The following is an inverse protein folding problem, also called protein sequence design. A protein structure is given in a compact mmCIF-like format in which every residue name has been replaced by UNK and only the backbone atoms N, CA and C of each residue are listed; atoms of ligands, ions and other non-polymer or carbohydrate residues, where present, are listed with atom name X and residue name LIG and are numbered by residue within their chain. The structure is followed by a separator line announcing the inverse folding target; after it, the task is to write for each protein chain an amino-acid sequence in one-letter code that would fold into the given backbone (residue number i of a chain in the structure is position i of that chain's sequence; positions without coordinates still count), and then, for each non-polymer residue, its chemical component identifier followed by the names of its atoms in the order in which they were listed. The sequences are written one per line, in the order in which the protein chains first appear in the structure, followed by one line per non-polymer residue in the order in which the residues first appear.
data_IF_059310928825
#
_entry.id   IF_059310928825
#
_cell.length_a   1.000
_cell.length_b   1.000
_cell.length_c   1.000
_cell.angle_alpha   90.00
_cell.angle_beta   90.00
_cell.angle_gamma   90.00
#
_symmetry.space_group_name_H-M   'P 1'
#
loop_
_entity.id
_entity.type
_entity.pdbx_description
1 polymer ?
#
# COMPACT_ATOMS: atom_id res chain seq x y z
N UNK A 1 20.38 9.65 -6.78
CA UNK A 1 19.23 9.93 -6.05
C UNK A 1 18.37 9.12 -5.07
N UNK A 2 17.50 9.12 -4.65
CA UNK A 2 16.43 7.84 -3.79
C UNK A 2 16.42 6.88 -4.86
N UNK A 3 16.87 5.62 -5.50
CA UNK A 3 16.38 4.67 -6.34
C UNK A 3 14.65 4.75 -7.00
N UNK A 4 13.87 5.25 -5.68
CA UNK A 4 12.56 5.59 -5.99
C UNK A 4 12.37 6.75 -7.05
N UNK A 5 12.96 7.77 -6.86
CA UNK A 5 13.22 8.93 -7.56
C UNK A 5 13.60 8.49 -8.83
N UNK A 6 14.28 8.07 -9.13
CA UNK A 6 15.11 7.87 -10.76
C UNK A 6 14.16 6.89 -11.54
N UNK A 7 13.34 6.17 -10.74
CA UNK A 7 12.11 5.62 -11.26
C UNK A 7 11.25 6.34 -11.76
N UNK A 8 10.45 7.19 -10.82
CA UNK A 8 9.34 8.09 -11.07
C UNK A 8 9.57 8.99 -11.78
N UNK A 9 10.80 9.91 -12.27
CA UNK A 9 11.24 10.76 -13.07
C UNK A 9 11.58 10.02 -14.65
N UNK A 10 11.15 8.89 -14.55
CA UNK A 10 11.86 7.92 -15.95
C UNK A 10 11.06 8.36 -17.07
N UNK A 11 11.32 8.67 -17.81
CA UNK A 11 10.12 8.96 -19.20
C UNK A 11 10.22 7.65 -20.13
N UNK A 12 8.79 7.41 -20.12
CA UNK A 12 8.44 6.24 -20.62
C UNK A 12 8.43 6.51 -22.42
N UNK A 13 8.79 5.22 -23.41
CA UNK A 13 8.20 5.24 -24.53
C UNK A 13 6.55 5.12 -24.93
N UNK A 14 6.07 5.84 -25.73
CA UNK A 14 4.63 6.33 -26.36
C UNK A 14 4.53 4.71 -26.39
N UNK A 15 5.28 3.82 -26.81
CA UNK A 15 5.14 2.47 -27.23
C UNK A 15 4.93 1.09 -26.01
N UNK A 16 5.41 1.69 -24.56
CA UNK A 16 5.52 1.13 -23.61
C UNK A 16 3.69 1.00 -22.80
N UNK A 17 3.67 -0.32 -22.64
CA UNK A 17 2.39 -0.56 -21.85
C UNK A 17 2.42 -0.15 -20.56
N UNK A 18 4.03 -0.56 -19.61
CA UNK A 18 4.24 -0.72 -18.67
C UNK A 18 5.07 0.46 -18.25
N UNK A 19 4.92 1.19 -16.61
CA UNK A 19 5.28 2.03 -16.07
C UNK A 19 5.83 1.26 -14.40
N UNK A 20 7.06 2.02 -14.30
CA UNK A 20 7.66 1.32 -13.13
C UNK A 20 7.05 2.85 -11.93
N UNK A 21 5.94 2.49 -11.31
CA UNK A 21 5.68 3.20 -10.05
C UNK A 21 6.81 3.76 -8.70
N UNK A 22 8.12 3.35 -8.94
CA UNK A 22 8.58 3.11 -7.30
C UNK A 22 8.98 1.81 -7.13
N UNK A 23 9.58 1.78 -5.58
CA UNK A 23 9.73 0.35 -4.75
C UNK A 23 10.03 0.57 -3.50
N UNK A 24 9.30 -0.84 -3.10
CA UNK A 24 8.93 -1.13 -1.89
C UNK A 24 10.31 -1.18 -0.83
N UNK A 25 9.78 -0.13 -0.19
CA UNK A 25 10.90 -0.20 1.05
C UNK A 25 11.16 -1.13 2.04
N UNK A 26 9.94 -1.63 2.55
CA UNK A 26 10.16 -3.23 3.19
C UNK A 26 10.11 -4.49 2.91
N UNK A 27 10.20 -4.51 1.87
CA UNK A 27 10.77 -5.42 1.16
C UNK A 27 11.79 -5.22 -0.71
N UNK A 28 12.79 -6.48 -0.18
CA UNK A 28 13.83 -6.18 -0.94
C UNK A 28 13.42 -6.41 -2.44
N UNK A 29 13.71 -6.12 -3.33
CA UNK A 29 13.62 -6.64 -4.65
C UNK A 29 12.15 -6.47 -5.40
N UNK A 30 11.33 -5.66 -4.32
CA UNK A 30 9.70 -5.57 -5.12
C UNK A 30 10.19 -3.48 -6.29
N UNK A 31 9.34 -4.03 -7.08
CA UNK A 31 9.12 -2.76 -8.24
C UNK A 31 7.36 -2.82 -8.16
N UNK A 32 6.99 -1.67 -7.72
CA UNK A 32 5.58 -1.15 -8.07
C UNK A 32 5.16 -1.37 -10.01
N UNK A 33 4.42 -1.74 -10.35
CA UNK A 33 4.19 -1.10 -11.67
C UNK A 33 2.68 -1.12 -12.12
N UNK A 34 2.63 -0.22 -12.72
CA UNK A 34 0.90 0.07 -13.58
C UNK A 34 0.78 -0.31 -15.28
N UNK A 35 0.10 -0.71 -15.30
CA UNK A 35 0.15 -0.40 -16.74
C UNK A 35 -0.74 1.21 -17.51
N UNK A 36 0.10 1.08 -18.90
CA UNK A 36 -0.22 2.75 -19.38
C UNK A 36 -0.67 1.53 -21.23
N UNK A 37 -2.15 1.33 -21.05
CA UNK A 37 -3.01 1.82 -22.31
C UNK A 37 -2.42 2.70 -23.46
N UNK A 38 -2.48 2.21 -24.55
CA UNK A 38 -1.90 3.11 -25.65
C UNK A 38 -3.27 3.77 -25.99
N UNK A 39 -2.80 5.03 -26.12
CA UNK A 39 -3.25 5.92 -26.16
C UNK A 39 -4.15 7.17 -25.23
N UNK A 40 -3.43 6.77 -24.42
CA UNK A 40 -2.97 7.73 -22.57
C UNK A 40 -4.35 6.86 -21.92
N UNK A 41 -4.97 6.10 -22.27
CA UNK A 41 -6.40 5.59 -21.55
C UNK A 41 -6.27 5.02 -19.97
N UNK A 42 -6.27 5.87 -18.75
CA UNK A 42 -6.14 5.02 -17.49
C UNK A 42 -6.65 4.44 -17.13
N UNK A 43 -5.93 3.07 -16.43
CA UNK A 43 -6.30 1.74 -16.34
C UNK A 43 -6.81 1.78 -14.85
N UNK A 44 -7.41 1.35 -14.30
CA UNK A 44 -8.04 0.88 -12.38
C UNK A 44 -6.80 0.44 -11.76
N UNK A 45 -6.82 1.34 -10.52
CA UNK A 45 -5.44 0.95 -9.88
C UNK A 45 -5.66 -0.42 -8.99
N UNK A 46 -4.92 -1.27 -10.07
CA UNK A 46 -4.97 -3.44 -10.18
C UNK A 46 -3.90 -3.65 -9.05
N UNK A 47 -2.51 -2.68 -8.76
CA UNK A 47 -1.59 -2.81 -7.04
C UNK A 47 -0.77 -3.91 -7.67
N UNK A 48 -0.57 -3.99 -9.08
CA UNK A 48 0.77 -5.04 -9.47
C UNK A 48 1.87 -4.72 -8.94
N UNK A 49 2.77 -6.16 -8.67
CA UNK A 49 3.78 -5.73 -7.83
C UNK A 49 4.92 -6.55 -9.12
N UNK A 50 6.65 -5.80 -9.28
CA UNK A 50 7.78 -7.04 -9.92
C UNK A 50 7.80 -6.98 -9.09
N UNK A 51 8.76 -8.86 -9.21
CA UNK A 51 9.36 -9.40 -7.55
C UNK A 51 10.04 -9.80 -8.42
N UNK A 52 11.86 -9.81 -8.37
CA UNK A 52 12.88 -10.10 -8.24
C UNK A 52 13.33 -10.99 -7.55
N UNK A 53 14.13 -12.35 -7.77
CA UNK A 53 14.53 -12.98 -6.89
C UNK A 53 15.97 -12.11 -6.18
N UNK A 54 15.74 -12.52 -5.06
CA UNK A 54 17.02 -11.66 -3.88
C UNK A 54 18.47 -12.10 -4.23
N UNK A 55 18.88 -13.00 -4.95
CA UNK A 55 19.79 -14.11 -5.02
C UNK A 55 20.06 -13.87 -6.79
N UNK A 56 19.64 -12.56 -7.42
CA UNK A 56 19.33 -12.04 -9.11
C UNK A 56 20.86 -11.40 -9.19
N UNK A 57 21.83 -10.80 -9.93
CA UNK A 57 22.22 -10.06 -9.87
C UNK A 57 21.93 -8.34 -9.90
N UNK A 58 20.71 -8.39 -10.66
CA UNK A 58 19.25 -7.49 -10.53
C UNK A 58 19.18 -6.57 -9.29
N UNK A 59 18.87 -7.76 -8.91
CA UNK A 59 18.17 -7.39 -7.01
C UNK A 59 19.53 -7.03 -6.25
N UNK A 60 20.30 -7.30 -6.35
CA UNK A 60 21.97 -7.17 -5.54
C UNK A 60 22.45 -5.86 -5.97
N UNK A 61 22.56 -5.67 -6.95
CA UNK A 61 22.43 -4.27 -8.03
C UNK A 61 21.56 -3.01 -6.73
N UNK A 62 20.00 -3.67 -7.10
CA UNK A 62 18.83 -2.64 -6.54
C UNK A 62 19.25 -2.39 -4.95
N UNK A 63 19.60 -3.60 -4.42
CA UNK A 63 19.67 -3.44 -3.15
C UNK A 63 21.01 -2.03 -2.65
N UNK A 64 21.91 -2.57 -3.19
CA UNK A 64 23.42 -1.65 -2.91
C UNK A 64 23.27 -0.47 -3.61
N UNK A 65 22.06 -0.20 -4.63
CA UNK A 65 22.00 1.25 -4.59
C UNK A 65 20.85 1.86 -3.84
N UNK A 66 19.83 1.25 -2.82
CA UNK A 66 19.29 1.77 -2.06
C UNK A 66 20.47 1.91 -0.84
N UNK A 67 21.07 1.34 -0.72
CA UNK A 67 21.82 1.71 0.36
C UNK A 67 22.88 3.15 0.04
N UNK A 68 21.88 4.34 1.06
CA UNK A 68 21.97 5.91 0.66
C UNK A 68 23.14 6.15 1.53
N UNK A 69 24.04 5.12 2.01
CA UNK A 69 25.25 6.17 2.43
C UNK A 69 27.14 5.42 1.84
N UNK A 70 26.99 4.66 0.93
CA UNK A 70 28.16 4.23 0.28
C UNK A 70 27.66 3.77 -1.14
N UNK A 71 26.49 3.45 -2.09
CA UNK A 71 26.27 3.47 -3.36
C UNK A 71 27.28 3.80 -4.11
N UNK A 72 28.04 2.27 -4.64
CA UNK A 72 28.84 2.91 -5.97
C UNK A 72 27.52 3.32 -7.01
N UNK A 73 26.69 2.55 -6.87
CA UNK A 73 25.69 2.78 -8.20
C UNK A 73 24.94 3.73 -8.33
N UNK A 74 25.30 4.44 -10.09
CA UNK A 74 24.91 5.26 -10.15
C UNK A 74 23.30 5.21 -10.75
N UNK A 75 22.97 6.90 -10.89
CA UNK A 75 21.21 7.07 -11.24
C UNK A 75 21.33 6.20 -12.83
N UNK A 76 22.12 6.31 -14.02
CA UNK A 76 22.22 5.45 -15.14
C UNK A 76 22.05 4.09 -14.89
N UNK A 77 23.11 3.21 -14.23
CA UNK A 77 22.78 1.49 -13.24
C UNK A 77 21.23 1.30 -13.34
N UNK A 78 20.70 2.53 -12.21
CA UNK A 78 19.48 2.26 -11.82
C UNK A 78 18.33 1.99 -13.68
N UNK A 79 18.76 3.30 -14.20
CA UNK A 79 17.82 3.33 -15.34
C UNK A 79 17.97 2.14 -16.26
N UNK A 80 19.12 1.32 -16.47
CA UNK A 80 19.17 0.10 -17.11
C UNK A 80 18.87 -1.10 -16.68
N UNK A 81 18.73 -0.90 -15.47
CA UNK A 81 18.51 -1.65 -14.25
C UNK A 81 16.43 -1.79 -15.17
N UNK A 82 15.67 -0.65 -14.73
CA UNK A 82 14.55 -0.12 -15.32
C UNK A 82 14.25 -0.28 -16.86
N UNK A 83 14.84 -0.52 -17.78
CA UNK A 83 14.41 -0.30 -18.77
C UNK A 83 14.58 -1.86 -19.27
N UNK A 84 15.36 -2.97 -18.90
CA UNK A 84 15.54 -4.07 -18.84
C UNK A 84 14.13 -4.95 -18.10
N UNK A 85 14.00 -4.34 -17.04
CA UNK A 85 12.52 -4.96 -16.25
C UNK A 85 11.27 -4.32 -17.30
N UNK A 86 11.25 -3.19 -18.05
CA UNK A 86 9.71 -2.69 -18.73
C UNK A 86 10.47 -3.30 -20.10
N UNK A 87 11.57 -4.03 -20.36
CA UNK A 87 11.88 -4.80 -22.35
C UNK A 87 11.15 -5.90 -21.55
N UNK A 88 11.55 -6.63 -20.48
CA UNK A 88 10.97 -7.87 -20.29
C UNK A 88 9.69 -8.03 -19.92
N UNK A 89 8.69 -6.81 -18.91
CA UNK A 89 7.45 -7.25 -19.04
C UNK A 89 6.66 -7.17 -20.72
N UNK A 90 7.16 -6.00 -21.37
CA UNK A 90 7.05 -5.68 -22.89
C UNK A 90 7.04 -6.96 -23.76
N UNK A 91 8.00 -7.82 -23.73
CA UNK A 91 8.37 -8.96 -23.99
C UNK A 91 6.98 -10.03 -23.30
N UNK A 92 6.80 -9.90 -22.33
CA UNK A 92 6.19 -10.90 -21.80
C UNK A 92 4.65 -10.52 -22.04
N UNK A 93 4.19 -9.35 -22.27
CA UNK A 93 3.25 -9.02 -22.76
C UNK A 93 2.74 -8.86 -24.41
N UNK A 94 3.71 -8.90 -25.01
CA UNK A 94 3.49 -9.23 -26.80
C UNK A 94 2.73 -10.53 -26.80
N UNK A 95 1.63 -9.80 -27.80
CA UNK A 95 1.11 -11.41 -28.48
C UNK A 95 -0.39 -11.74 -27.26
N UNK A 96 -0.51 -11.26 -26.05
CA UNK A 96 -1.62 -11.25 -25.19
C UNK A 96 -2.35 -10.17 -25.19
N UNK A 97 -3.61 -10.55 -25.04
CA UNK A 97 -4.64 -9.37 -24.64
C UNK A 97 -4.62 -8.89 -23.16
N UNK A 98 -3.96 -7.94 -22.69
CA UNK A 98 -3.61 -7.55 -21.57
C UNK A 98 -5.36 -6.57 -21.48
N UNK A 99 -5.85 -6.06 -21.95
CA UNK A 99 -7.61 -5.73 -21.44
C UNK A 99 -8.02 -6.65 -21.06
N UNK A 100 -8.12 -8.41 -21.28
CA UNK A 100 -8.53 -9.30 -21.42
C UNK A 100 -8.32 -9.63 -19.77
N UNK A 101 -7.27 -10.16 -19.79
CA UNK A 101 -6.29 -10.90 -18.74
C UNK A 101 -6.41 -9.45 -17.04
N UNK A 102 -6.05 -8.34 -17.29
CA UNK A 102 -6.01 -7.63 -16.28
C UNK A 102 -7.43 -7.34 -15.34
N UNK A 103 -8.85 -7.47 -15.98
CA UNK A 103 -9.37 -6.93 -15.44
C UNK A 103 -9.88 -8.27 -14.34
N UNK A 104 -8.89 -9.78 -14.85
CA UNK A 104 -9.33 -10.76 -13.85
C UNK A 104 -8.39 -11.05 -13.03
N UNK A 105 -7.22 -10.51 -12.94
CA UNK A 105 -6.35 -10.27 -12.01
C UNK A 105 -6.73 -9.90 -10.34
N UNK A 106 -6.82 -10.84 -9.40
CA UNK A 106 -6.38 -10.24 -7.92
C UNK A 106 -5.12 -9.18 -7.55
N UNK A 107 -6.05 -8.16 -6.54
CA UNK A 107 -4.83 -7.13 -6.21
C UNK A 107 -3.97 -7.80 -5.58
N UNK A 108 -2.17 -7.05 -5.95
CA UNK A 108 -1.58 -7.21 -5.45
C UNK A 108 -0.78 -9.04 -6.16
N UNK A 109 -1.32 -8.98 -7.20
CA UNK A 109 -1.03 -9.81 -8.29
C UNK A 109 0.46 -9.74 -8.47
N UNK A 110 1.63 -10.63 -8.74
CA UNK A 110 3.21 -10.21 -8.88
C UNK A 110 3.50 -10.63 -10.16
N UNK A 111 4.58 -9.83 -11.34
CA UNK A 111 5.09 -10.54 -12.04
C UNK A 111 6.85 -10.48 -11.46
N UNK A 112 7.04 -12.35 -11.42
CA UNK A 112 8.02 -12.64 -11.14
C UNK A 112 9.06 -12.99 -12.41
N UNK A 113 10.39 -12.14 -12.07
CA UNK A 113 10.83 -11.42 -13.09
C UNK A 113 12.51 -13.17 -12.91
N UNK A 114 12.76 -13.62 -13.46
CA UNK A 114 14.05 -14.40 -13.66
C UNK A 114 14.83 -14.49 -14.30
N UNK A 115 16.09 -14.10 -13.67
CA UNK A 115 17.57 -13.94 -14.49
C UNK A 115 18.14 -15.79 -15.22
N UNK A 116 17.71 -15.85 -16.56
CA UNK A 116 18.05 -17.06 -16.90
C UNK A 116 19.97 -16.92 -17.22
N UNK A 117 20.62 -17.82 -16.89
CA UNK A 117 21.75 -17.82 -16.96
C UNK A 117 22.46 -18.29 -18.71
N UNK A 118 22.59 -17.23 -19.44
CA UNK A 118 23.19 -16.88 -20.83
C UNK A 118 22.53 -17.04 -21.90
N UNK A 119 22.08 -16.22 -22.65
CA UNK A 119 22.49 -14.72 -22.48
C UNK A 119 21.61 -14.39 -21.30
N UNK A 120 22.24 -13.42 -20.60
CA UNK A 120 21.04 -12.65 -19.13
C UNK A 120 20.46 -12.22 -19.91
N UNK A 121 19.00 -13.17 -19.73
CA UNK A 121 17.95 -12.75 -20.53
C UNK A 121 16.77 -12.96 -19.08
N UNK A 122 16.21 -11.80 -18.93
CA UNK A 122 14.93 -11.77 -18.05
C UNK A 122 13.82 -12.78 -18.80
N UNK A 123 13.35 -13.43 -18.07
CA UNK A 123 11.78 -14.07 -18.42
C UNK A 123 10.60 -13.85 -17.00
N UNK A 124 10.21 -13.18 -17.82
CA UNK A 124 8.58 -13.30 -16.71
C UNK A 124 7.82 -13.84 -16.45
N UNK A 125 6.54 -13.99 -15.42
CA UNK A 125 5.87 -15.22 -15.10
C UNK A 125 5.00 -14.24 -13.99
N UNK A 126 3.61 -14.11 -14.31
CA UNK A 126 2.30 -13.85 -13.82
C UNK A 126 2.19 -14.81 -12.88
N UNK A 127 2.34 -14.45 -11.29
CA UNK A 127 1.89 -14.94 -10.24
C UNK A 127 0.26 -14.67 -9.89
N UNK A 128 -0.60 -14.40 -10.36
CA UNK A 128 -2.15 -14.28 -9.16
C UNK A 128 -2.38 -14.27 -8.28
N UNK A 129 -2.57 -13.31 -7.10
CA UNK A 129 -2.96 -13.76 -6.10
C UNK A 129 -4.44 -14.30 -5.27
N UNK A 130 -4.18 -15.16 -5.65
CA UNK A 130 -5.55 -16.42 -5.34
C UNK A 130 -5.94 -16.46 -4.27
N UNK A 131 -4.48 -16.43 -2.96
CA UNK A 131 -4.90 -16.70 -1.89
C UNK A 131 -5.51 -15.60 -1.03
N UNK A 132 -5.14 -14.15 -1.27
CA UNK A 132 -5.68 -12.96 -0.83
C UNK A 132 -7.24 -13.04 -1.24
N UNK A 133 -7.21 -13.42 -3.00
CA UNK A 133 -8.66 -13.42 -3.36
C UNK A 133 -9.85 -14.21 -2.46
N UNK A 134 -9.38 -15.64 -1.80
CA UNK A 134 -10.14 -16.60 -0.95
C UNK A 134 -10.55 -15.57 -0.01
N UNK A 135 -10.12 -14.20 0.44
CA UNK A 135 -10.10 -13.85 1.54
C UNK A 135 -11.03 -12.74 1.35
N UNK A 136 -11.73 -12.13 0.87
CA UNK A 136 -12.14 -10.98 0.53
C UNK A 136 -13.30 -11.20 0.79
N UNK A 137 -14.44 -10.31 1.18
CA UNK A 137 -15.32 -10.10 2.05
C UNK A 137 -16.55 -9.60 1.05
N UNK A 138 -17.46 -10.23 0.65
CA UNK A 138 -18.69 -9.26 0.08
C UNK A 138 -19.37 -8.06 1.69
N UNK A 139 -20.32 -7.18 1.08
CA UNK A 139 -20.57 -5.85 1.76
C UNK A 139 -21.76 -6.49 2.50
N UNK A 140 -22.23 -7.65 2.05
CA UNK A 140 -23.34 -8.02 2.80
C UNK A 140 -22.69 -8.79 4.42
N UNK A 141 -21.72 -9.25 4.17
CA UNK A 141 -20.56 -10.48 5.43
C UNK A 141 -19.87 -9.55 6.05
N UNK A 142 -20.03 -8.02 5.68
CA UNK A 142 -19.19 -7.46 6.37
C UNK A 142 -20.15 -6.84 7.35
N UNK A 143 -21.40 -6.24 7.32
CA UNK A 143 -22.53 -5.78 7.77
C UNK A 143 -22.82 -6.86 9.01
N UNK A 144 -23.03 -8.22 8.40
CA UNK A 144 -23.08 -9.01 9.29
C UNK A 144 -22.21 -9.53 10.22
N UNK A 145 -20.63 -9.68 10.00
CA UNK A 145 -19.69 -9.11 11.37
C UNK A 145 -19.89 -8.00 12.49
N UNK A 146 -20.15 -6.89 11.56
CA UNK A 146 -20.01 -5.65 12.09
C UNK A 146 -21.69 -5.01 12.75
N UNK A 147 -22.20 -6.16 12.78
CA UNK A 147 -23.67 -5.82 12.89
C UNK A 147 -24.19 -5.65 14.91
N UNK A 148 -23.35 -5.90 15.46
CA UNK A 148 -23.41 -4.94 16.53
C UNK A 148 -22.58 -3.94 17.03
N UNK A 149 -22.32 -3.36 15.88
CA UNK A 149 -21.45 -2.08 16.19
C UNK A 149 -22.50 -1.45 15.28
N UNK A 150 -21.85 0.51 16.19
CA UNK A 150 -22.41 1.68 15.64
C UNK A 150 -22.20 1.93 14.01
N UNK A 151 -21.85 0.60 12.85
CA UNK A 151 -21.14 1.18 12.00
C UNK A 151 -21.99 1.13 10.82
N UNK A 152 -21.97 2.33 10.13
CA UNK A 152 -22.54 2.32 8.73
C UNK A 152 -21.77 2.43 7.54
N UNK A 153 -22.06 1.40 6.84
CA UNK A 153 -20.62 1.18 5.31
C UNK A 153 -21.30 2.17 4.83
N UNK A 154 -19.98 2.82 3.73
CA UNK A 154 -20.42 3.91 2.87
C UNK A 154 -20.59 3.53 1.77
N UNK A 155 -21.07 4.70 0.84
CA UNK A 155 -21.66 4.21 -0.83
C UNK A 155 -20.76 2.82 -1.12
N UNK A 156 -20.88 1.94 -2.46
CA UNK A 156 -20.01 1.54 -3.33
C UNK A 156 -19.66 2.22 -4.38
N UNK A 157 -18.69 2.15 -4.83
CA UNK A 157 -17.79 2.05 -6.06
C UNK A 157 -17.57 1.55 -6.89
N UNK A 158 -17.35 0.77 -8.14
CA UNK A 158 -16.62 -0.07 -8.86
C UNK A 158 -14.87 0.33 -9.14
N UNK A 159 -14.46 -0.66 -9.16
CA UNK A 159 -12.78 -0.64 -9.19
C UNK A 159 -12.66 -0.25 -10.42
N UNK A 160 -13.33 -0.50 -11.74
CA UNK A 160 -12.74 -0.64 -12.73
C UNK A 160 -13.30 1.36 -13.22
N UNK A 161 -14.30 1.87 -12.34
CA UNK A 161 -14.48 2.97 -12.78
C UNK A 161 -13.21 4.03 -12.45
N UNK A 162 -12.47 3.74 -11.56
CA UNK A 162 -11.56 4.51 -10.83
C UNK A 162 -10.33 4.59 -12.36
N UNK A 163 -9.41 5.59 -11.75
CA UNK A 163 -8.65 5.54 -12.98
C UNK A 163 -7.06 5.80 -11.89
N UNK A 164 -6.30 5.20 -12.00
CA UNK A 164 -5.00 5.25 -11.53
C UNK A 164 -4.25 6.60 -11.56
N UNK A 165 -3.83 7.38 -11.11
CA UNK A 165 -3.02 8.57 -11.03
C UNK A 165 -1.71 8.46 -10.21
N UNK A 166 -0.75 7.81 -9.41
CA UNK A 166 0.08 7.49 -8.86
C UNK A 166 0.43 6.72 -8.09
N UNK A 167 0.68 5.51 -7.89
CA UNK A 167 1.26 5.16 -6.57
C UNK A 167 1.88 5.69 -5.91
N UNK A 168 1.73 5.09 -4.42
CA UNK A 168 2.47 5.86 -3.01
C UNK A 168 2.75 5.29 -2.48
N UNK A 169 2.23 3.89 -2.14
CA UNK A 169 2.65 2.97 -1.43
C UNK A 169 2.42 1.53 -1.93
N UNK A 170 2.72 0.56 -0.79
CA UNK A 170 2.23 -0.87 -1.22
C UNK A 170 0.72 -1.29 -1.58
N UNK A 171 0.21 -0.43 -1.06
CA UNK A 171 -1.26 -0.48 -0.64
C UNK A 171 -2.29 0.68 -1.02
N UNK A 172 -1.62 2.00 -1.28
CA UNK A 172 -1.89 3.53 -1.73
C UNK A 172 -1.75 3.44 -2.74
N UNK A 173 -3.00 4.59 -3.98
CA UNK A 173 -2.58 4.82 -4.81
C UNK A 173 -3.51 6.10 -4.80
N UNK A 174 -3.40 7.67 -5.33
CA UNK A 174 -3.63 8.14 -5.75
C UNK A 174 -5.02 7.95 -6.93
N UNK A 175 -6.33 7.77 -6.88
CA UNK A 175 -6.90 7.89 -8.44
C UNK A 175 -8.22 9.23 -8.41
N UNK A 176 -8.14 9.02 -9.76
CA UNK A 176 -9.13 10.19 -10.57
C UNK A 176 -10.88 9.41 -10.06
N UNK A 177 -11.45 9.50 -9.40
CA UNK A 177 -13.07 9.11 -9.69
C UNK A 177 -14.13 9.74 -10.86
N UNK A 178 -15.19 8.67 -10.78
CA UNK A 178 -15.60 9.66 -12.64
C UNK A 178 -16.27 10.96 -12.63
N UNK A 179 -15.99 11.58 -11.39
CA UNK A 179 -16.62 12.94 -11.33
C UNK A 179 -15.56 14.07 -11.18
N UNK A 180 -14.52 13.23 -11.95
CA UNK A 180 -12.85 14.34 -11.94
C UNK A 180 -12.13 14.56 -10.82
N UNK A 181 -13.05 14.52 -9.45
CA UNK A 181 -12.34 14.62 -8.26
C UNK A 181 -11.07 13.55 -7.71
N UNK A 182 -10.01 14.05 -7.05
CA UNK A 182 -8.99 13.02 -6.70
C UNK A 182 -9.25 12.30 -5.55
N UNK A 183 -8.73 11.36 -4.62
CA UNK A 183 -9.14 10.10 -3.98
C UNK A 183 -7.27 9.84 -3.75
N UNK A 184 -7.51 9.25 -2.18
CA UNK A 184 -6.76 7.87 -1.80
C UNK A 184 -7.55 6.60 -2.24
N UNK A 185 -6.52 5.73 -2.67
CA UNK A 185 -7.06 4.72 -2.60
C UNK A 185 -6.45 3.76 -2.03
N UNK A 186 -7.04 2.85 -0.35
CA UNK A 186 -6.33 1.82 -0.08
C UNK A 186 -6.65 0.34 -0.20
N UNK A 187 -6.26 -0.04 -0.99
CA UNK A 187 -6.20 -1.24 -1.63
C UNK A 187 -5.83 -2.68 -0.45
N UNK A 188 -6.43 -4.04 -0.77
CA UNK A 188 -6.19 -5.16 0.14
C UNK A 188 -5.35 -5.68 -0.60
N UNK A 189 -3.97 -5.82 -0.49
CA UNK A 189 -2.76 -6.59 -0.94
C UNK A 189 -2.57 -7.48 -0.66
N UNK A 190 -1.87 -7.96 0.61
CA UNK A 190 -1.11 -8.55 1.59
C UNK A 190 -2.17 -9.08 2.43
N UNK A 191 -2.32 -8.74 3.67
CA UNK A 191 -2.96 -8.86 4.57
C UNK A 191 -4.78 -8.90 4.79
N UNK A 192 -5.33 -9.09 4.35
CA UNK A 192 -6.83 -8.83 4.24
C UNK A 192 -7.80 -8.54 5.67
N UNK A 193 -6.78 -9.45 6.50
CA UNK A 193 -7.35 -9.11 7.86
C UNK A 193 -7.39 -7.87 8.47
N UNK A 194 -5.99 -7.50 8.26
CA UNK A 194 -5.24 -5.84 8.58
C UNK A 194 -6.27 -4.69 7.52
N UNK A 195 -6.68 -4.97 6.65
CA UNK A 195 -7.33 -3.98 5.82
C UNK A 195 -8.56 -4.04 6.39
N UNK A 196 -9.52 -4.99 6.75
CA UNK A 196 -10.67 -5.05 7.23
C UNK A 196 -11.12 -4.13 8.58
N UNK A 197 -9.73 -4.51 9.81
CA UNK A 197 -9.32 -3.86 10.61
C UNK A 197 -9.62 -2.58 10.94
N UNK A 198 -8.65 -2.01 9.73
CA UNK A 198 -8.50 -0.69 9.52
C UNK A 198 -9.76 0.33 8.90
N UNK A 199 -10.24 -0.56 8.19
CA UNK A 199 -11.89 -0.09 7.15
C UNK A 199 -12.83 0.13 8.75
N UNK A 200 -13.07 -0.77 9.65
CA UNK A 200 -13.41 -0.95 10.91
C UNK A 200 -13.47 -0.16 11.71
N UNK A 201 -11.82 0.26 11.86
CA UNK A 201 -11.38 1.43 13.27
C UNK A 201 -11.88 2.84 12.51
N UNK A 202 -11.54 2.91 11.44
CA UNK A 202 -11.65 4.51 10.74
C UNK A 202 -13.57 4.85 10.82
N UNK A 203 -14.59 3.63 10.23
CA UNK A 203 -15.88 3.77 10.72
C UNK A 203 -16.24 3.62 11.82
N UNK A 204 -15.85 3.44 12.96
CA UNK A 204 -16.31 3.64 14.59
C UNK A 204 -15.79 4.69 14.85
N UNK A 205 -14.76 5.22 14.94
CA UNK A 205 -14.11 6.06 15.36
C UNK A 205 -15.03 7.59 15.31
N UNK A 206 -15.08 8.24 16.59
CA UNK A 206 -16.01 9.34 16.36
C UNK A 206 -15.12 10.65 15.55
N UNK A 207 -15.45 11.31 14.51
CA UNK A 207 -15.19 12.11 13.86
C UNK A 207 -13.92 13.61 14.92
N UNK A 208 -12.68 13.58 13.80
CA UNK A 208 -11.82 14.68 14.69
C UNK A 208 -10.93 15.04 13.61
N UNK A 209 -10.84 16.88 13.91
CA UNK A 209 -10.23 16.85 12.33
C UNK A 209 -8.60 16.91 12.50
N UNK A 210 -7.70 16.42 13.13
CA UNK A 210 -6.91 15.75 12.92
C UNK A 210 -6.86 14.32 12.91
N UNK A 211 -7.83 13.49 12.58
CA UNK A 211 -8.02 11.95 12.42
C UNK A 211 -7.99 12.11 11.26
N UNK A 212 -7.94 11.25 10.26
CA UNK A 212 -8.62 10.83 8.68
C UNK A 212 -10.08 11.43 8.58
N UNK A 213 -10.62 11.53 8.02
CA UNK A 213 -12.04 10.84 7.89
C UNK A 213 -12.98 9.65 7.45
N UNK A 214 -13.74 9.53 8.08
CA UNK A 214 -14.66 7.85 7.30
C UNK A 214 -14.47 7.92 6.06
N UNK A 215 -13.96 6.70 5.31
CA UNK A 215 -14.34 6.12 3.98
C UNK A 215 -15.42 7.14 3.04
N UNK A 216 -15.33 7.45 2.17
CA UNK A 216 -15.98 8.14 1.35
C UNK A 216 -16.91 7.02 0.89
N UNK A 217 -16.08 5.93 0.12
CA UNK A 217 -16.57 4.94 -0.58
C UNK A 217 -15.98 3.38 -0.25
N UNK A 218 -16.98 2.59 -0.30
CA UNK A 218 -16.21 1.31 -0.56
C UNK A 218 -15.70 0.95 -1.86
N UNK A 219 -14.63 0.80 -2.37
CA UNK A 219 -14.49 0.02 -3.61
C UNK A 219 -14.54 -1.24 -3.87
N UNK A 220 -15.73 -1.40 -4.55
CA UNK A 220 -15.93 -3.32 -4.94
C UNK A 220 -15.29 -3.41 -6.08
N UNK A 221 -15.53 -5.02 -6.15
CA UNK A 221 -14.72 -5.59 -7.91
C UNK A 221 -16.15 -6.73 -7.77
N UNK A 222 -16.26 -7.13 -8.93
CA UNK A 222 -17.34 -8.34 -9.42
C UNK A 222 -15.97 -9.08 -9.92
N UNK A 223 -15.46 -10.33 -8.96
CA UNK A 223 -14.75 -11.49 -9.79
C UNK A 223 -15.48 -12.71 -9.96
N UNK A 224 -15.30 -13.36 -11.70
CA UNK A 224 -15.33 -14.76 -11.84
C UNK A 224 -15.78 -15.40 -10.75
N UNK A 225 -17.10 -15.65 -10.99
CA UNK A 225 -17.78 -17.23 -9.95
C UNK A 225 -17.65 -16.13 -8.47
N UNK A 226 -18.34 -15.39 -8.84
CA UNK A 226 -19.00 -14.59 -7.25
C UNK A 226 -20.41 -14.31 -7.43
N UNK A 227 -21.30 -14.05 -6.61
CA UNK A 227 -22.68 -13.73 -6.93
C UNK A 227 -22.38 -12.12 -6.69
N UNK A 228 -22.14 -11.68 -5.50
CA UNK A 228 -22.10 -10.36 -4.82
C UNK A 228 -20.53 -9.39 -5.35
N UNK A 229 -20.33 -8.24 -5.76
CA UNK A 229 -18.90 -7.87 -5.71
C UNK A 229 -18.42 -7.75 -4.40
N UNK A 230 -17.40 -8.09 -4.22
CA UNK A 230 -15.99 -8.10 -2.96
C UNK A 230 -15.88 -6.75 -2.82
N UNK A 231 -15.60 -6.28 -1.74
CA UNK A 231 -14.99 -5.36 -1.04
C UNK A 231 -13.33 -5.62 -1.01
N UNK A 232 -12.78 -4.66 -2.41
CA UNK A 232 -11.04 -4.70 -2.49
C UNK A 232 -10.14 -3.61 -1.73
N UNK A 233 -11.37 -2.65 -1.60
CA UNK A 233 -10.32 -1.40 -1.08
C UNK A 233 -11.25 -0.30 -0.61
N UNK A 234 -10.99 0.47 -0.15
CA UNK A 234 -11.96 1.87 0.14
C UNK A 234 -10.79 3.53 -0.16
N UNK A 235 -12.08 4.48 -0.27
CA UNK A 235 -11.85 5.56 -0.74
C UNK A 235 -11.14 6.83 0.13
N UNK A 236 -10.37 7.36 0.93
CA UNK A 236 -10.34 8.48 1.83
C UNK A 236 -10.34 10.07 0.64
N UNK A 237 -10.39 11.00 1.24
CA UNK A 237 -9.89 12.17 0.94
C UNK A 237 -8.36 12.37 0.30
N UNK A 238 -8.19 12.95 -0.55
CA UNK A 238 -6.51 13.36 -0.77
C UNK A 238 -6.35 14.74 0.19
N UNK A 239 -5.41 14.94 0.81
CA UNK A 239 -4.59 15.81 1.40
C UNK A 239 -3.12 16.58 0.86
N UNK A 240 -3.45 17.83 0.45
CA UNK A 240 -2.50 18.43 -0.72
C UNK A 240 -1.15 18.67 -0.54
N UNK A 241 -1.73 18.79 1.28
CA UNK A 241 -0.17 19.49 2.00
C UNK A 241 1.38 18.37 2.13
N UNK A 242 0.96 16.99 1.76
CA UNK A 242 1.61 16.00 1.69
C UNK A 242 2.18 15.47 3.03
N UNK A 243 3.30 14.44 3.26
CA UNK A 243 3.47 14.13 4.73
C UNK A 243 4.58 15.26 5.27
N UNK A 244 4.03 14.73 6.42
CA UNK A 244 4.83 16.11 7.67
C UNK A 244 6.39 15.87 7.47
N UNK A 245 6.86 14.54 7.31
CA UNK A 245 8.32 14.29 7.02
C UNK A 245 8.60 14.22 5.44
N UNK A 246 7.82 15.08 4.83
CA UNK A 246 8.35 15.63 3.10
C UNK A 246 8.70 17.62 3.61
N UNK A 247 7.16 17.86 4.32
CA UNK A 247 7.38 19.37 5.13
C UNK A 247 8.90 19.40 5.62
N UNK A 248 9.27 18.84 6.72
CA UNK A 248 9.99 18.67 7.32
C UNK A 248 11.41 18.29 6.67
N UNK A 249 11.43 17.44 5.48
CA UNK A 249 12.67 17.21 4.71
C UNK A 249 12.93 17.99 2.99
N UNK A 250 11.98 19.04 3.28
CA UNK A 250 11.77 20.03 2.39
C UNK A 250 13.08 20.59 1.79
N UNK A 251 13.65 21.42 3.17
CA UNK A 251 14.36 22.64 2.99
C UNK A 251 15.30 21.50 4.52
N UNK A 252 16.33 21.46 3.90
CA UNK A 252 16.81 20.63 5.11
C UNK A 252 18.04 21.86 6.05
N UNK A 253 17.90 22.98 5.47
CA UNK A 253 18.73 24.17 5.82
C UNK A 253 17.92 25.40 6.57
N UNK A 254 16.67 24.83 6.60
CA UNK A 254 15.78 25.68 6.72
C UNK A 254 14.76 25.16 7.87
N UNK A 255 14.87 25.39 9.49
CA UNK A 255 14.45 24.37 10.40
C UNK A 255 12.76 25.06 10.09
N UNK A 256 11.92 23.93 10.86
CA UNK A 256 10.54 24.50 10.80
C UNK A 256 10.50 25.69 11.73
N UNK A 257 9.68 26.67 11.57
CA UNK A 257 9.39 28.13 12.82
C UNK A 257 9.06 26.84 14.33
N UNK A 258 9.12 27.34 15.25
CA UNK A 258 8.93 26.69 16.85
C UNK A 258 7.15 26.89 16.75
N UNK A 259 6.67 28.06 16.01
CA UNK A 259 4.95 27.90 15.90
C UNK A 259 3.98 26.60 15.45
N UNK A 260 4.82 26.43 14.09
CA UNK A 260 4.25 25.55 13.63
C UNK A 260 4.83 24.17 14.07
N UNK A 261 5.82 23.85 14.82
CA UNK A 261 6.12 22.85 15.55
C UNK A 261 5.42 22.74 16.76
N UNK A 262 5.16 23.41 17.72
CA UNK A 262 3.92 23.27 18.58
C UNK A 262 2.63 23.53 18.00
N UNK A 263 2.19 24.04 17.07
CA UNK A 263 0.86 23.49 16.56
C UNK A 263 0.36 22.21 16.55
N UNK A 264 1.49 21.42 15.41
CA UNK A 264 1.79 20.18 14.84
C UNK A 264 1.14 19.30 16.01
N UNK A 265 2.14 19.01 16.97
CA UNK A 265 2.58 18.64 18.74
C UNK A 265 1.11 18.88 19.45
N UNK A 266 0.24 19.78 19.34
CA UNK A 266 -0.70 19.86 19.74
C UNK A 266 -1.61 19.67 18.97
N UNK A 267 -1.90 19.46 17.75
CA UNK A 267 -2.84 18.40 16.62
C UNK A 267 -2.65 17.28 17.17
N UNK A 268 -1.20 16.93 17.38
CA UNK A 268 -1.30 15.32 17.45
C UNK A 268 -1.93 14.89 18.62
N UNK A 269 -1.62 15.42 20.00
CA UNK A 269 -1.45 14.90 21.48
C UNK A 269 -3.36 15.40 21.15
N UNK A 270 -4.27 16.45 20.65
CA UNK A 270 -5.34 16.46 20.71
C UNK A 270 -6.41 15.05 19.99
N UNK A 271 -5.52 14.79 18.78
CA UNK A 271 -5.92 13.24 17.69
C UNK A 271 -5.46 12.04 18.98
N UNK A 272 -4.65 11.67 19.54
CA UNK A 272 -3.90 10.75 20.20
C UNK A 272 -5.27 10.65 21.75
N UNK A 273 -5.11 12.06 22.15
CA UNK A 273 -6.44 11.94 23.53
C UNK A 273 -7.91 11.42 23.10
N UNK A 274 -8.42 11.91 21.83
CA UNK A 274 -9.41 11.41 21.07
C UNK A 274 -9.69 9.82 20.85
N UNK A 275 -8.79 9.22 20.42
CA UNK A 275 -8.41 7.89 19.90
C UNK A 275 -8.54 7.58 21.03
N UNK A 276 -7.59 7.37 22.52
CA UNK A 276 -8.13 6.81 23.74
C UNK A 276 -8.89 6.91 24.51
N UNK A 277 -9.84 8.27 24.17
CA UNK A 277 -10.53 8.35 24.90
C UNK A 277 -12.16 8.01 24.10
N UNK A 278 -12.62 9.31 23.25
CA UNK A 278 -13.65 8.54 22.61
C UNK A 278 -14.07 7.77 21.89
N UNK A 279 -12.81 7.15 21.53
CA UNK A 279 -12.14 6.29 20.11
C UNK A 279 -12.66 4.94 20.99
N UNK A 280 -11.69 5.01 22.23
CA UNK A 280 -11.79 3.82 22.85
C UNK A 280 -10.62 2.93 22.17
N UNK A 281 -9.39 3.29 21.32
CA UNK A 281 -8.61 2.50 20.79
C UNK A 281 -7.20 3.01 20.86
N UNK A 282 -6.47 2.71 20.05
CA UNK A 282 -4.76 2.75 20.08
C UNK A 282 -4.36 2.83 18.78
N UNK A 283 -3.71 4.00 18.35
CA UNK A 283 -2.76 3.85 17.14
C UNK A 283 -1.54 3.36 17.49
N UNK A 284 -0.95 2.64 16.81
CA UNK A 284 0.57 1.96 17.04
C UNK A 284 1.56 2.54 15.97
N UNK A 285 1.75 3.10 15.33
CA UNK A 285 2.49 3.31 14.27
C UNK A 285 2.68 4.75 14.33
N UNK A 286 2.92 5.72 14.99
CA UNK A 286 3.46 7.05 14.99
C UNK A 286 4.70 7.42 14.39
N UNK A 287 4.72 7.71 13.00
CA UNK A 287 5.50 8.32 11.89
C UNK A 287 5.25 9.04 11.43
N UNK A 288 5.96 10.21 11.27
CA UNK A 288 5.74 11.14 10.15
C UNK A 288 5.55 11.30 8.74
N UNK A 289 5.74 9.79 8.24
CA UNK A 289 5.10 9.34 6.66
C UNK A 289 3.62 9.35 7.28
N UNK A 290 3.19 8.73 8.26
CA UNK A 290 1.78 8.09 8.27
C UNK A 290 1.13 9.63 9.11
N UNK A 291 1.69 10.74 8.85
CA UNK A 291 0.80 12.33 8.77
C UNK A 291 0.47 12.81 8.01
N UNK A 292 -0.56 13.58 7.19
CA UNK A 292 -0.44 14.22 6.18
C UNK A 292 -0.85 15.96 6.41
N UNK A 293 -0.25 16.50 5.91
CA UNK A 293 -0.92 18.02 6.01
C UNK A 293 -2.13 17.94 4.83
N UNK A 294 -3.04 18.67 5.73
CA UNK A 294 -4.75 19.17 5.10
C UNK A 294 -4.15 20.51 4.12
N UNK A 295 -4.92 21.11 3.52
CA UNK A 295 -5.25 22.65 2.87
C UNK A 295 -4.46 23.56 3.67
N UNK A 296 -4.97 23.67 4.97
CA UNK A 296 -4.56 24.65 6.09
C UNK A 296 -3.65 24.59 6.96
N UNK A 297 -3.12 23.67 6.42
CA UNK A 297 -1.59 23.04 6.62
C UNK A 297 -1.57 22.31 8.75
N UNK A 298 -2.88 21.46 8.27
CA UNK A 298 -2.92 21.32 9.80
C UNK A 298 -2.84 19.55 9.83
N UNK A 299 -2.35 18.89 10.85
CA UNK A 299 -1.89 17.88 11.03
C UNK A 299 -3.29 16.66 10.76
N UNK A 300 -3.23 16.20 10.59
CA UNK A 300 -4.03 14.48 9.91
C UNK A 300 -3.00 13.41 9.88
N UNK A 301 -4.10 12.36 11.12
CA UNK A 301 -3.33 11.19 11.34
C UNK A 301 -3.91 10.24 10.17
N UNK A 302 -2.97 9.62 9.49
CA UNK A 302 -3.48 8.28 8.68
C UNK A 302 -2.91 7.35 8.97
N UNK A 303 -3.82 5.94 8.18
CA UNK A 303 -2.85 4.63 8.45
C UNK A 303 -3.68 3.92 9.65
N UNK A 304 -4.40 3.70 9.60
CA UNK A 304 -4.98 2.72 11.39
C UNK A 304 -5.16 0.84 11.29
N UNK A 305 -4.08 0.57 10.38
CA UNK A 305 -3.72 -0.66 9.94
C UNK A 305 -3.54 -1.45 11.36
N UNK A 306 -2.60 -1.00 12.15
CA UNK A 306 -2.22 -1.61 13.35
C UNK A 306 -0.78 -2.46 13.16
N UNK A 307 -0.40 -2.34 11.71
CA UNK A 307 0.30 -3.56 11.55
C UNK A 307 2.06 -3.50 12.38
N UNK A 308 2.03 -2.92 13.30
CA UNK A 308 3.27 -2.81 14.39
C UNK A 308 4.36 -1.47 13.32
N UNK A 309 5.15 -0.81 14.39
CA UNK A 309 6.14 0.24 13.58
C UNK A 309 7.35 -0.41 13.10
N UNK A 310 8.26 0.21 12.35
CA UNK A 310 9.73 -0.76 12.06
C UNK A 310 10.38 -0.34 13.11
N UNK A 311 11.56 -1.25 14.00
CA UNK A 311 12.28 -1.40 14.85
C UNK A 311 12.25 0.08 15.59
N UNK A 312 12.52 1.44 14.77
CA UNK A 312 13.35 2.43 15.16
C UNK A 312 12.53 3.52 16.10
N UNK A 313 10.90 2.69 15.60
CA UNK A 313 9.88 3.20 15.78
C UNK A 313 9.14 2.70 17.60
N UNK A 314 9.19 1.58 17.57
CA UNK A 314 8.97 0.15 18.64
C UNK A 314 9.38 1.31 20.00
N UNK A 315 8.04 1.21 20.92
CA UNK A 315 9.30 1.37 22.27
C UNK A 315 9.25 0.44 23.03
N UNK A 316 10.75 0.42 23.61
CA UNK A 316 10.94 -0.29 24.47
C UNK A 316 10.29 -1.73 25.41
N UNK A 317 8.98 -1.52 25.67
CA UNK A 317 8.16 -2.28 26.12
C UNK A 317 7.34 -3.09 25.48
N UNK A 318 7.49 -2.41 24.05
CA UNK A 318 6.96 -3.51 22.94
C UNK A 318 8.18 -4.32 21.96
N UNK A 319 9.40 -3.80 22.55
CA UNK A 319 10.52 -4.56 21.81
C UNK A 319 11.18 -5.83 22.39
N UNK A 320 10.15 -6.56 23.22
CA UNK A 320 10.47 -7.61 23.77
C UNK A 320 10.87 -8.47 22.71
N UNK A 321 12.46 -9.24 22.56
CA UNK A 321 12.87 -9.70 22.17
C UNK A 321 12.11 -11.33 22.51
N UNK A 322 12.19 -12.07 22.06
CA UNK A 322 11.55 -13.56 22.58
C UNK A 322 12.91 -14.56 23.43
N UNK A 323 12.69 -14.84 24.42
CA UNK A 323 13.65 -15.40 25.10
C UNK A 323 14.32 -16.14 24.46
N UNK A 324 15.53 -16.01 24.49
CA UNK A 324 16.31 -16.84 23.56
C UNK A 324 16.36 -18.50 24.51
N UNK A 325 15.66 -18.60 24.85
CA UNK A 325 15.58 -20.22 25.25
C UNK A 325 14.46 -20.88 25.23
N UNK A 326 13.71 -20.18 23.53
CA UNK A 326 12.43 -21.13 23.41
C UNK A 326 13.21 -22.13 21.61
N UNK A 327 12.82 -23.49 22.49
CA UNK A 327 14.11 -24.19 21.53
C UNK A 327 13.29 -24.01 19.97
N UNK A 328 14.24 -24.16 18.95
CA UNK A 328 14.51 -24.43 17.56
C UNK A 328 13.52 -25.43 16.62
N UNK A 329 12.31 -25.09 17.51
CA UNK A 329 10.78 -25.22 16.60
C UNK A 329 10.15 -24.83 16.16
N UNK A 330 10.95 -23.83 14.93
CA UNK A 330 9.68 -23.66 13.35
C UNK A 330 8.61 -23.02 13.39
N UNK A 331 8.53 -22.05 14.60
CA UNK A 331 7.10 -21.42 14.66
C UNK A 331 7.16 -19.73 15.57
N UNK A 332 8.09 -18.90 14.97
CA UNK A 332 8.01 -18.02 15.03
C UNK A 332 6.43 -17.22 14.59
N UNK A 333 5.06 -16.80 15.47
CA UNK A 333 4.17 -16.68 15.01
C UNK A 333 4.44 -15.36 13.54
N UNK A 334 4.57 -16.15 12.27
CA UNK A 334 4.32 -15.66 11.27
C UNK A 334 2.91 -14.65 10.94
N UNK A 335 2.81 -13.97 11.87
CA UNK A 335 1.20 -12.74 11.21
C UNK A 335 1.16 -12.42 9.91
N UNK A 336 2.10 -12.61 8.69
CA UNK A 336 1.77 -12.18 7.58
C UNK A 336 1.47 -13.30 6.94
N UNK A 337 0.72 -14.44 7.87
CA UNK A 337 -0.46 -15.55 7.30
C UNK A 337 -0.98 -15.04 8.66
N UNK A 338 -2.29 -14.51 8.27
CA UNK A 338 -3.32 -14.20 9.23
C UNK A 338 -3.81 -16.05 9.18
N UNK A 339 -4.09 -16.93 10.54
CA UNK A 339 -3.91 -18.10 10.45
C UNK A 339 -5.56 -18.36 10.39
N UNK A 340 -6.83 -17.18 10.63
CA UNK A 340 -8.02 -16.96 10.31
C UNK A 340 -8.15 -16.60 8.91
N UNK A 341 -8.93 -17.40 8.13
CA UNK A 341 -9.48 -16.57 7.37
C UNK A 341 -10.93 -15.97 7.30
N UNK A 342 -10.65 -14.02 7.29
CA UNK A 342 -11.85 -13.44 7.33
C UNK A 342 -13.31 -14.26 6.87
N UNK A 343 -13.35 -15.04 5.52
CA UNK A 343 -14.69 -15.44 4.89
C UNK A 343 -15.33 -16.92 6.30
N UNK A 344 -14.18 -17.29 6.69
CA UNK A 344 -14.49 -18.23 8.00
C UNK A 344 -14.87 -17.89 9.41
N UNK A 345 -14.49 -17.15 9.44
CA UNK A 345 -14.57 -16.23 10.93
C UNK A 345 -16.45 -16.64 11.19
N UNK A 346 -16.55 -17.30 12.97
CA UNK A 346 -17.47 -16.96 13.16
C UNK A 346 -18.32 -15.32 13.87
N UNK A 347 -19.55 -15.30 13.62
CA UNK A 347 -20.22 -13.97 14.00
C UNK A 347 -19.66 -13.28 15.61
N UNK A 348 -19.47 -12.29 15.47
CA UNK A 348 -19.07 -11.75 17.28
C UNK A 348 -17.19 -12.06 17.18
N UNK A 349 -16.70 -12.53 16.32
CA UNK A 349 -15.21 -12.80 16.81
C UNK A 349 -14.89 -11.55 16.20
N UNK A 350 -13.58 -11.02 16.37
CA UNK A 350 -13.11 -9.87 15.54
C UNK A 350 -11.52 -9.93 15.37
N UNK A 351 -11.08 -9.41 14.24
CA UNK A 351 -9.76 -9.40 13.94
C UNK A 351 -9.78 -8.48 15.09
N UNK A 352 -8.96 -8.95 16.20
CA UNK A 352 -7.61 -8.39 17.14
C UNK A 352 -6.67 -8.55 16.55
N UNK A 353 -5.70 -7.32 16.43
CA UNK A 353 -4.20 -7.88 16.19
C UNK A 353 -4.53 -7.76 17.90
N UNK A 354 -3.66 -9.12 18.49
CA UNK A 354 -3.24 -8.86 19.72
C UNK A 354 -2.44 -7.67 20.50
#
# INVERSE_FOLDING_TARGET
MSVDLVLRRRHYSPDSFWKLDGFAADLPCRVFISPIPSGGASCPPYHLDCVIPTNSHTAQQLLTASDYNHSPVTDADIECIADQLVDALQDWSAGRNLPEILPTLPMGSKFVVEECAQPRKLSVWLCPNLELQRRYLESSRLRQLWGSLPIQLPPSVDMESLKSVARLHDSVSIVLLPNGDKAIFKGAVRIVARFYHELRELLRLPPHPNIVSKPMFLVTRRMRKTANPIVCGFLLPLHSGGTVLQAITRCPDQPLPLEIKVKWIRQIISAFTHIHGPGNGFYSDLRLDNMVLDSDGDVVLVDFEQAGSPSRWIPPEASLEPDASSPEDGDAVNWAVSRTNPVRMPLGIFYSNP
#
